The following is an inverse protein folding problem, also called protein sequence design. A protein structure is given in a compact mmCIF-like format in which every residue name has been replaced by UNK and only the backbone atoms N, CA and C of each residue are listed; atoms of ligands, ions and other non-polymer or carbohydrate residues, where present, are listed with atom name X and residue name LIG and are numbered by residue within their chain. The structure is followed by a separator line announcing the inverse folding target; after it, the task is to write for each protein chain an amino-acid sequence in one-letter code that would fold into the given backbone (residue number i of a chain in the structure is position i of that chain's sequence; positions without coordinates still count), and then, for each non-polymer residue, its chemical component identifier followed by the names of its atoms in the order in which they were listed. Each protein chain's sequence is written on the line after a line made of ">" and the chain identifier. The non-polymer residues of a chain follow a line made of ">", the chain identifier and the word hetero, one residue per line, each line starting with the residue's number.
data_IF_285812362948
#
_entry.id   IF_285812362948
#
_cell.length_a   1.000
_cell.length_b   1.000
_cell.length_c   1.000
_cell.angle_alpha   90.00
_cell.angle_beta   90.00
_cell.angle_gamma   90.00
#
_symmetry.space_group_name_H-M   'P 1'
#
loop_
_entity.id
_entity.type
_entity.pdbx_description
1 polymer ?
#
# COMPACT_ATOMS: atom_id res chain seq x y z
N UNK A 1 14.03 -22.10 13.49
CA UNK A 1 12.70 -21.69 14.28
C UNK A 1 11.70 -21.38 12.67
N UNK A 2 11.40 -22.48 12.00
CA UNK A 2 10.22 -22.32 10.72
C UNK A 2 9.33 -21.13 10.87
N UNK A 3 9.24 -20.01 10.60
CA UNK A 3 8.33 -19.01 10.10
C UNK A 3 6.77 -19.88 9.84
N UNK A 4 6.11 -20.02 10.44
CA UNK A 4 4.77 -20.00 9.82
C UNK A 4 3.95 -18.98 8.90
N UNK A 5 4.30 -19.61 7.86
CA UNK A 5 4.12 -18.77 6.27
C UNK A 5 2.50 -18.63 6.44
N UNK A 6 2.07 -19.40 6.71
CA UNK A 6 0.17 -19.27 6.41
C UNK A 6 -0.18 -18.10 7.83
N UNK A 7 0.73 -18.21 8.63
CA UNK A 7 0.17 -16.85 10.18
C UNK A 7 1.02 -15.74 9.21
N UNK A 8 2.09 -15.53 8.55
CA UNK A 8 2.42 -14.07 7.45
C UNK A 8 1.71 -13.88 7.01
N UNK A 9 0.89 -14.93 5.94
CA UNK A 9 -0.42 -14.60 4.97
C UNK A 9 -1.36 -14.07 5.37
N UNK A 10 -1.69 -14.75 6.76
CA UNK A 10 -3.04 -14.03 7.23
C UNK A 10 -2.41 -12.61 8.33
N UNK A 11 -1.43 -12.35 8.15
CA UNK A 11 -1.26 -10.87 9.17
C UNK A 11 -1.44 -9.92 8.04
N UNK A 12 -0.58 -10.28 6.72
CA UNK A 12 -0.66 -9.61 6.19
C UNK A 12 -1.98 -9.32 5.51
N UNK A 13 -2.76 -10.40 5.12
CA UNK A 13 -4.20 -9.93 4.65
C UNK A 13 -5.00 -9.13 5.30
N UNK A 14 -4.85 -9.23 7.31
CA UNK A 14 -5.66 -8.01 7.93
C UNK A 14 -5.07 -6.93 7.72
N UNK A 15 -3.68 -6.95 7.79
CA UNK A 15 -3.23 -5.86 7.37
C UNK A 15 -3.83 -4.53 6.04
N UNK A 16 -3.57 -5.57 4.92
CA UNK A 16 -4.20 -4.60 3.63
C UNK A 16 -6.05 -4.59 4.01
N UNK A 17 -6.44 -5.40 4.92
CA UNK A 17 -8.30 -4.95 5.08
C UNK A 17 -8.17 -3.79 5.25
N UNK A 18 -7.52 -3.24 6.74
CA UNK A 18 -7.25 -1.88 7.44
C UNK A 18 -6.49 -0.69 6.33
N UNK A 19 -5.83 -1.49 5.50
CA UNK A 19 -5.16 -0.28 4.46
C UNK A 19 -6.24 0.21 3.48
N UNK A 20 -7.00 -0.71 3.35
CA UNK A 20 -8.59 -0.27 2.07
C UNK A 20 -8.83 0.89 2.91
N UNK A 21 -8.53 0.95 4.01
CA UNK A 21 -9.79 2.33 4.50
C UNK A 21 -8.42 3.76 4.58
N UNK A 22 -7.37 3.11 3.76
CA UNK A 22 -6.55 4.40 3.85
C UNK A 22 -6.71 5.87 3.26
N UNK A 23 -7.45 6.30 2.77
CA UNK A 23 -7.94 7.38 2.04
C UNK A 23 -8.89 8.16 3.04
N UNK A 24 -8.85 7.17 4.67
CA UNK A 24 -9.58 7.62 5.87
C UNK A 24 -9.09 7.05 6.53
N UNK A 25 -7.95 7.20 7.32
CA UNK A 25 -7.19 6.49 8.61
C UNK A 25 -7.13 7.47 9.63
N UNK A 26 -7.06 8.66 9.31
CA UNK A 26 -7.46 9.66 10.55
C UNK A 26 -8.60 9.69 11.30
N UNK A 27 -9.67 8.96 10.51
CA UNK A 27 -11.44 8.82 11.61
C UNK A 27 -11.59 7.12 11.67
N UNK A 28 -10.29 6.32 11.41
CA UNK A 28 -10.35 4.99 11.56
C UNK A 28 -10.33 4.62 13.21
N UNK A 29 -11.02 4.73 14.27
CA UNK A 29 -11.41 4.69 15.61
C UNK A 29 -10.50 3.09 15.66
N UNK A 30 -9.54 2.72 16.70
CA UNK A 30 -9.31 1.46 17.33
C UNK A 30 -10.72 0.38 17.15
N UNK A 31 -12.01 0.41 17.57
CA UNK A 31 -12.92 -0.27 17.99
C UNK A 31 -13.32 -0.92 16.72
N UNK A 32 -13.76 0.31 15.45
CA UNK A 32 -13.73 0.02 13.97
C UNK A 32 -12.47 -1.07 13.30
N UNK A 33 -11.19 -0.51 13.64
CA UNK A 33 -10.02 -1.61 13.24
C UNK A 33 -9.86 -2.48 14.07
N UNK A 34 -10.63 -3.04 14.93
CA UNK A 34 -10.22 -4.18 15.65
C UNK A 34 -11.70 -5.18 15.23
N UNK A 35 -12.56 -4.64 14.51
CA UNK A 35 -14.11 -5.58 14.44
C UNK A 35 -13.43 -5.86 12.78
N UNK A 36 -12.84 -4.97 11.80
CA UNK A 36 -12.40 -5.53 10.60
C UNK A 36 -11.80 -6.69 10.43
N UNK A 37 -10.74 -6.57 11.49
CA UNK A 37 -9.87 -7.71 11.28
C UNK A 37 -9.94 -8.85 12.01
N UNK A 38 -11.04 -9.58 13.13
CA UNK A 38 -11.79 -9.98 14.00
C UNK A 38 -12.14 -11.51 13.55
N UNK A 39 -12.41 -11.18 11.49
CA UNK A 39 -12.81 -12.43 11.41
C UNK A 39 -11.30 -13.11 10.60
N UNK A 40 -9.79 -12.74 10.64
CA UNK A 40 -9.04 -13.46 10.55
C UNK A 40 -8.89 -14.30 11.04
N UNK A 41 -7.75 -15.01 10.91
CA UNK A 41 -8.00 -16.34 11.66
C UNK A 41 -6.51 -15.68 12.78
N UNK A 42 -6.45 -14.87 13.18
CA UNK A 42 -5.47 -14.60 14.03
C UNK A 42 -5.60 -14.84 15.92
N UNK A 43 -4.32 -14.98 16.09
CA UNK A 43 -4.00 -15.10 17.63
C UNK A 43 -4.12 -13.43 18.09
N UNK A 44 -4.58 -13.25 19.58
CA UNK A 44 -4.72 -12.09 19.94
C UNK A 44 -3.77 -11.05 19.99
N UNK A 45 -2.24 -11.91 19.76
CA UNK A 45 -1.21 -11.01 19.44
C UNK A 45 -0.99 -10.79 18.63
N UNK A 46 -1.25 -11.34 17.51
CA UNK A 46 -1.10 -11.12 15.96
C UNK A 46 -2.02 -10.27 15.63
N UNK A 47 -3.24 -10.21 16.08
CA UNK A 47 -4.25 -9.09 15.91
C UNK A 47 -3.22 -7.66 16.55
N UNK A 48 -3.15 -7.78 18.21
CA UNK A 48 -2.25 -6.62 18.32
C UNK A 48 -1.51 -6.07 17.05
N UNK A 49 -0.24 -6.98 16.98
CA UNK A 49 0.77 -6.41 15.75
C UNK A 49 0.36 -6.02 14.98
N UNK A 50 -1.11 -6.21 14.02
CA UNK A 50 -1.78 -5.77 13.03
C UNK A 50 -2.26 -3.99 13.49
N UNK A 51 -2.95 -4.07 14.73
CA UNK A 51 -3.14 -2.62 15.22
C UNK A 51 -2.32 -1.89 15.46
N UNK A 52 -1.24 -2.14 15.83
CA UNK A 52 0.43 -1.38 16.00
C UNK A 52 1.21 -0.90 14.87
N UNK A 53 0.71 -1.53 13.76
CA UNK A 53 0.83 -0.91 12.39
C UNK A 53 0.42 0.25 12.34
N UNK A 54 -0.77 0.30 12.33
CA UNK A 54 -1.60 1.64 11.92
C UNK A 54 -1.24 2.83 12.85
N UNK A 55 -1.03 2.23 14.21
CA UNK A 55 -0.36 3.38 14.70
C UNK A 55 1.11 4.13 14.37
N UNK A 56 1.90 2.88 13.63
CA UNK A 56 3.53 3.32 13.64
C UNK A 56 2.68 4.38 12.17
N UNK A 57 2.00 3.68 11.37
CA UNK A 57 1.74 4.25 9.90
C UNK A 57 0.67 5.91 10.28
N UNK A 58 0.23 6.24 11.39
CA UNK A 58 -0.56 7.32 11.48
C UNK A 58 0.72 8.35 12.27
N UNK A 59 1.25 8.00 12.93
CA UNK A 59 1.97 8.30 13.72
C UNK A 59 3.48 8.85 12.83
N UNK A 60 4.00 8.12 11.84
CA UNK A 60 4.69 8.46 10.75
C UNK A 60 4.56 10.34 9.89
N UNK A 61 5.54 11.11 9.93
CA UNK A 61 5.33 12.46 9.51
C UNK A 61 5.26 12.19 7.89
N UNK A 62 6.03 11.00 7.66
CA UNK A 62 6.05 11.10 6.26
C UNK A 62 5.12 10.29 5.44
N UNK A 63 4.38 9.21 6.35
CA UNK A 63 3.78 8.25 5.90
C UNK A 63 2.19 9.02 5.90
N UNK A 64 1.81 10.13 6.48
CA UNK A 64 0.76 10.92 6.56
C UNK A 64 0.97 11.85 5.52
N UNK A 65 2.06 12.62 5.07
CA UNK A 65 2.23 13.34 4.19
C UNK A 65 1.76 12.73 2.57
N UNK A 66 2.79 11.77 2.66
CA UNK A 66 2.31 10.73 1.46
C UNK A 66 0.68 10.46 1.51
N UNK A 67 -0.05 10.00 2.21
CA UNK A 67 -1.54 9.55 2.69
C UNK A 67 -2.44 10.15 2.25
N UNK A 68 -2.08 11.72 3.31
CA UNK A 68 -2.70 12.98 3.06
C UNK A 68 -2.66 13.71 1.92
N UNK A 69 -1.79 13.49 0.65
CA UNK A 69 -1.28 14.33 -0.08
C UNK A 69 -2.69 14.86 -0.64
N UNK A 70 -2.64 16.23 -0.92
CA UNK A 70 -3.62 17.01 -1.91
C UNK A 70 -4.05 16.70 -2.74
N UNK A 71 -4.62 15.44 -2.60
CA UNK A 71 -5.22 14.30 -4.36
C UNK A 71 -6.58 14.97 -4.22
N UNK A 72 -6.96 15.26 -5.62
CA UNK A 72 -8.42 15.27 -5.96
C UNK A 72 -9.34 14.47 -6.06
N UNK A 73 -8.56 13.35 -6.26
CA UNK A 73 -9.08 11.90 -6.36
C UNK A 73 -8.32 10.49 -5.84
N UNK A 74 -8.86 10.12 -4.97
CA UNK A 74 -8.44 8.40 -4.47
C UNK A 74 -9.34 7.73 -5.00
N UNK A 75 -8.33 6.55 -5.42
CA UNK A 75 -9.05 4.93 -6.01
C UNK A 75 -8.14 4.15 -5.13
N UNK A 76 -9.14 3.48 -3.97
CA UNK A 76 -9.11 1.80 -3.52
C UNK A 76 -9.20 0.75 -4.09
N UNK A 77 -8.63 -0.46 -4.52
CA UNK A 77 -8.34 -1.60 -4.91
C UNK A 77 -9.06 -1.41 -6.19
N UNK A 78 -8.63 -0.39 -6.81
CA UNK A 78 -9.41 -0.18 -8.20
C UNK A 78 -8.73 -0.98 -9.54
N UNK A 79 -9.24 -1.74 -10.07
CA UNK A 79 -9.04 -2.56 -11.38
C UNK A 79 -8.49 -1.50 -12.61
N UNK A 80 -7.32 -2.17 -13.34
CA UNK A 80 -7.03 -1.77 -14.35
C UNK A 80 -6.58 -3.07 -15.55
N UNK A 81 -7.00 -2.47 -16.58
CA UNK A 81 -6.64 -3.62 -17.72
C UNK A 81 -5.26 -3.51 -18.39
N UNK A 82 -4.21 -4.00 -18.37
CA UNK A 82 -3.04 -3.87 -19.44
C UNK A 82 -3.06 -4.21 -20.59
N UNK A 83 -2.57 -3.90 -21.78
CA UNK A 83 -2.62 -3.43 -22.58
C UNK A 83 -2.57 -5.58 -23.45
N UNK A 84 -2.38 -6.40 -22.46
CA UNK A 84 -1.90 -7.53 -22.42
C UNK A 84 -3.90 -8.64 -22.04
N UNK A 85 -4.21 -7.25 -21.72
CA UNK A 85 -5.73 -7.65 -20.87
C UNK A 85 -5.58 -8.35 -19.59
N UNK A 86 -4.07 -8.34 -19.06
CA UNK A 86 -3.99 -8.36 -17.34
C UNK A 86 -4.62 -7.26 -16.54
N UNK A 87 -5.46 -8.17 -15.47
CA UNK A 87 -6.11 -7.21 -14.49
C UNK A 87 -5.31 -7.21 -13.50
N UNK A 88 -4.89 -5.92 -13.26
CA UNK A 88 -4.11 -5.24 -12.20
C UNK A 88 -4.98 -4.03 -10.83
N UNK A 89 -4.48 -4.50 -10.19
CA UNK A 89 -5.29 -3.89 -8.71
C UNK A 89 -4.24 -3.18 -7.67
N UNK A 90 -4.06 -1.81 -8.02
CA UNK A 90 -3.41 -1.17 -7.01
C UNK A 90 -4.47 -1.26 -6.28
N UNK A 91 -3.04 -1.26 -4.79
CA UNK A 91 -4.47 -1.14 -3.09
C UNK A 91 -4.63 0.60 -3.36
N UNK A 92 -3.75 1.34 -3.77
CA UNK A 92 -4.61 2.86 -3.56
C UNK A 92 -3.57 3.16 -4.92
N UNK A 93 -4.27 4.50 -5.60
CA UNK A 93 -3.62 5.62 -6.36
C UNK A 93 -4.58 6.62 -5.99
N UNK A 94 -3.94 7.68 -5.85
CA UNK A 94 -3.89 9.39 -5.89
C UNK A 94 -3.59 10.73 -6.52
N UNK A 95 -4.93 10.56 -7.08
CA UNK A 95 -4.46 11.80 -8.28
C UNK A 95 -4.78 13.24 -7.78
N UNK A 96 -3.54 13.98 -7.67
CA UNK A 96 -3.54 15.31 -8.03
C UNK A 96 -3.86 15.89 -9.59
N UNK A 97 -4.56 16.37 -9.95
CA UNK A 97 -4.64 16.85 -11.14
C UNK A 97 -4.09 18.34 -11.33
N UNK A 98 -4.47 19.17 -10.65
CA UNK A 98 -3.36 20.41 -10.36
C UNK A 98 -1.91 20.36 -10.45
N UNK A 99 -0.99 19.31 -10.10
CA UNK A 99 0.04 19.20 -9.89
C UNK A 99 0.76 18.62 -11.08
N UNK A 100 -0.50 17.89 -11.75
CA UNK A 100 -0.24 16.63 -12.80
C UNK A 100 0.71 15.43 -12.03
N UNK A 101 0.15 14.90 -11.17
CA UNK A 101 0.88 13.86 -10.36
C UNK A 101 -0.13 12.66 -9.79
N UNK A 102 0.24 11.43 -10.20
CA UNK A 102 -0.39 10.54 -9.89
C UNK A 102 0.44 9.43 -8.96
N UNK A 103 0.03 9.40 -7.79
CA UNK A 103 0.70 8.72 -6.74
C UNK A 103 0.30 6.68 -6.95
N UNK A 104 0.86 5.37 -7.21
CA UNK A 104 0.38 4.37 -7.09
C UNK A 104 1.04 4.08 -5.34
N UNK A 105 0.36 3.61 -4.72
CA UNK A 105 1.14 3.53 -3.66
C UNK A 105 0.51 1.62 -3.26
N UNK A 106 0.92 1.09 -2.79
CA UNK A 106 1.46 -0.17 -2.52
C UNK A 106 1.39 -1.30 -1.26
N UNK A 107 1.07 -0.79 -0.40
CA UNK A 107 0.75 -1.81 0.93
C UNK A 107 1.56 -3.15 1.46
N UNK A 108 2.68 -3.47 1.82
CA UNK A 108 3.17 -4.48 2.30
C UNK A 108 3.41 -4.82 4.08
N UNK A 109 3.09 -5.83 4.29
CA UNK A 109 3.22 -6.36 5.83
C UNK A 109 4.75 -6.23 5.80
N UNK A 110 6.10 -6.87 5.17
CA UNK A 110 6.82 -6.62 5.68
C UNK A 110 8.04 -6.70 3.86
N UNK A 111 8.69 -6.26 3.37
CA UNK A 111 9.67 -5.27 2.06
C UNK A 111 10.79 -6.37 2.31
N UNK A 112 10.31 -8.14 1.97
CA UNK A 112 11.84 -8.48 1.92
C UNK A 112 12.36 -8.34 0.84
N UNK A 113 14.05 -8.37 1.02
CA UNK A 113 14.89 -7.95 -0.07
C UNK A 113 15.04 -9.48 -0.60
N UNK A 114 14.23 -10.55 -0.62
CA UNK A 114 14.40 -11.75 -1.54
C UNK A 114 12.98 -11.73 -2.56
N UNK A 115 12.50 -10.30 -2.33
CA UNK A 115 11.00 -10.82 -3.34
C UNK A 115 11.26 -9.24 -3.86
N UNK A 116 12.13 -7.93 -3.32
CA UNK A 116 12.80 -6.76 -4.56
C UNK A 116 12.17 -6.75 -5.52
N UNK A 117 12.83 -7.89 -6.25
CA UNK A 117 12.47 -7.84 -7.61
C UNK A 117 10.69 -7.51 -8.04
N UNK A 118 10.48 -8.46 -7.14
CA UNK A 118 8.72 -8.93 -7.76
C UNK A 118 8.28 -7.79 -7.62
N UNK A 119 8.47 -7.06 -6.31
CA UNK A 119 8.13 -6.05 -6.02
C UNK A 119 8.08 -4.67 -7.02
N UNK A 120 9.23 -4.87 -7.51
CA UNK A 120 9.54 -3.66 -8.44
C UNK A 120 8.90 -3.77 -9.85
N UNK A 121 8.88 -4.83 -10.12
CA UNK A 121 8.29 -6.06 -11.70
C UNK A 121 6.56 -5.04 -11.27
N UNK A 122 6.32 -5.74 -10.15
CA UNK A 122 4.48 -5.39 -9.72
C UNK A 122 4.21 -3.83 -9.88
N UNK A 123 4.66 -3.45 -9.47
CA UNK A 123 5.09 -1.58 -9.44
C UNK A 123 5.24 -0.92 -10.86
N UNK A 124 6.06 -1.80 -11.59
CA UNK A 124 6.04 -0.92 -13.20
C UNK A 124 5.19 -1.62 -13.71
N UNK A 125 4.43 -2.64 -13.65
CA UNK A 125 3.15 -3.05 -14.43
C UNK A 125 2.28 -2.35 -14.44
N UNK A 126 1.96 -1.71 -12.97
CA UNK A 126 0.55 -0.55 -12.38
C UNK A 126 1.22 0.64 -12.94
N UNK A 127 2.87 0.77 -13.03
CA UNK A 127 2.87 2.20 -13.95
C UNK A 127 2.43 2.60 -15.02
N UNK A 128 3.02 1.56 -15.39
CA UNK A 128 3.13 1.59 -17.16
C UNK A 128 1.63 2.00 -17.49
N UNK A 129 0.29 0.88 -17.09
CA UNK A 129 -1.11 1.10 -17.36
C UNK A 129 -1.52 1.98 -16.93
N UNK A 130 -1.18 3.23 -16.06
CA UNK A 130 -1.84 4.10 -16.00
C UNK A 130 -0.99 5.65 -16.48
N UNK A 131 0.26 5.53 -16.41
CA UNK A 131 0.97 5.85 -17.51
C UNK A 131 -0.30 6.68 -19.14
N UNK A 132 -0.12 4.97 -19.68
CA UNK A 132 -1.05 4.76 -21.08
C UNK A 132 -2.43 5.63 -20.96
N UNK A 133 -3.02 5.27 -19.61
CA UNK A 133 -4.23 6.07 -19.51
C UNK A 133 -4.44 7.67 -19.16
N UNK A 134 -3.19 7.90 -18.59
CA UNK A 134 -2.76 9.42 -18.28
C UNK A 134 -1.62 10.09 -18.85
N UNK A 135 -1.75 10.27 -20.19
CA UNK A 135 -0.16 10.75 -20.45
C UNK A 135 0.47 11.59 -20.44
N UNK A 136 -0.46 12.72 -19.53
CA UNK A 136 0.26 13.95 -19.50
C UNK A 136 0.19 14.48 -18.02
N UNK A 137 0.08 12.99 -17.00
CA UNK A 137 0.60 13.28 -15.91
C UNK A 137 1.83 12.23 -15.52
N UNK A 138 2.53 12.99 -14.16
CA UNK A 138 3.97 12.13 -14.06
C UNK A 138 3.35 11.02 -12.51
N UNK A 139 3.58 9.81 -13.21
CA UNK A 139 3.05 8.75 -12.04
C UNK A 139 4.43 8.15 -11.19
N UNK A 140 4.35 8.27 -9.89
CA UNK A 140 5.35 7.77 -8.97
C UNK A 140 4.53 6.86 -8.14
N UNK A 141 5.80 5.63 -8.05
CA UNK A 141 4.87 4.18 -7.58
C UNK A 141 5.96 4.38 -6.18
N UNK A 142 5.13 3.77 -5.21
CA UNK A 142 5.59 3.85 -3.22
C UNK A 142 5.24 2.20 -3.05
N UNK A 143 6.12 1.72 -2.06
CA UNK A 143 5.51 1.01 -1.03
C UNK A 143 5.33 1.21 0.20
N UNK A 144 4.62 0.96 1.19
CA UNK A 144 4.63 1.70 2.57
C UNK A 144 4.56 -0.11 3.01
N UNK A 145 5.46 -0.26 4.13
CA UNK A 145 5.70 -1.36 5.02
C UNK A 145 5.03 -1.25 6.34
N UNK A 146 4.10 -2.33 6.89
CA UNK A 146 3.68 -1.84 8.48
C UNK A 146 4.56 -1.36 9.60
N UNK A 147 5.64 -1.65 9.03
CA UNK A 147 6.64 -0.31 9.92
C UNK A 147 7.05 1.12 9.46
N UNK A 148 5.64 1.29 8.80
CA UNK A 148 5.86 2.51 8.04
C UNK A 148 7.22 3.18 7.44
N UNK A 149 8.03 2.57 7.25
CA UNK A 149 8.75 2.46 5.92
C UNK A 149 8.60 2.88 4.79
N UNK A 150 9.00 3.84 4.14
CA UNK A 150 8.43 4.23 2.56
C UNK A 150 9.75 3.79 1.72
N UNK A 151 9.55 2.94 0.34
CA UNK A 151 10.41 2.85 -0.44
C UNK A 151 9.50 3.68 -1.91
N UNK A 152 10.36 3.75 -2.50
CA UNK A 152 9.78 4.61 -4.15
C UNK A 152 10.55 3.74 -5.04
N UNK A 153 10.04 3.66 -6.43
CA UNK A 153 10.74 2.85 -7.56
C UNK A 153 11.34 4.00 -8.52
N UNK A 154 12.28 3.75 -8.48
CA UNK A 154 13.47 4.63 -9.65
C UNK A 154 13.68 3.87 -10.74
N UNK A 155 13.43 3.92 -12.08
CA UNK A 155 13.37 3.09 -13.07
C UNK A 155 13.18 1.52 -12.22
N UNK A 156 14.41 0.88 -12.33
CA UNK A 156 14.25 -0.49 -12.30
C UNK A 156 14.94 -1.16 -10.51
N UNK A 157 14.47 0.30 -9.58
CA UNK A 157 15.67 -0.01 -8.31
C UNK A 157 14.16 0.60 -7.35
N UNK A 158 14.48 -0.27 -6.48
CA UNK A 158 13.66 0.09 -4.98
C UNK A 158 14.82 0.96 -4.44
N UNK A 159 13.92 1.94 -4.01
CA UNK A 159 15.13 2.96 -3.20
C UNK A 159 14.20 3.15 -1.77
N UNK A 160 15.12 3.45 -0.82
CA UNK A 160 14.26 3.95 0.84
C UNK A 160 14.57 5.30 0.82
N UNK A 161 12.88 6.30 1.34
CA UNK A 161 13.27 7.20 1.92
C UNK A 161 13.52 7.42 3.36
N UNK A 162 14.74 7.88 3.28
CA UNK A 162 15.85 7.98 4.41
C UNK A 162 14.83 9.12 5.59
#
# INVERSE_FOLDING_TARGET
>A
MQIDENRLTEIGKAFHCLMEFSADLLNLNFTTAKNLIIEFPLSSCDQDLVLKSIDKITSSVDCMKLLNSESTQTLVESEWISELGEILRPDRVDFNFDDKIINIIDFKWRVSHNQTNSYVLQMLKYQKVIELNYPKMTVKSFLVSSDAQISYIRGNQLLHLG
#
